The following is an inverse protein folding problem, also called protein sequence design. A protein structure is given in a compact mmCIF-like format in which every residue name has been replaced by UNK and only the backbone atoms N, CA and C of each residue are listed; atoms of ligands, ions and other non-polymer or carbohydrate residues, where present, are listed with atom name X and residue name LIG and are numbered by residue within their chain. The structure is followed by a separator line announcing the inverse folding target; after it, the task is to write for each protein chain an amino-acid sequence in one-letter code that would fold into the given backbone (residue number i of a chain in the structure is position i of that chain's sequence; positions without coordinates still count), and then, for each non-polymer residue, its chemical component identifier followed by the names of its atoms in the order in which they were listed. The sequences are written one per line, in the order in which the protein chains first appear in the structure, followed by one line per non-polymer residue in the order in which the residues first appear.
data_IF_012784956946
#
_entry.id   IF_012784956946
#
_cell.length_a   1.000
_cell.length_b   1.000
_cell.length_c   1.000
_cell.angle_alpha   90.00
_cell.angle_beta   90.00
_cell.angle_gamma   90.00
#
_symmetry.space_group_name_H-M   'P 1'
#
loop_
_entity.id
_entity.type
_entity.pdbx_description
1 polymer ?
#
# COMPACT_ATOMS: atom_id res chain seq x y z
N UNK A 1 14.11 -17.45 -2.82
CA UNK A 1 13.36 -18.35 -2.29
C UNK A 1 12.09 -17.29 -2.70
N UNK A 2 11.12 -17.46 -3.55
CA UNK A 2 10.11 -16.71 -3.66
C UNK A 2 9.11 -17.19 -2.53
N UNK A 3 8.91 -16.79 -1.59
CA UNK A 3 8.14 -17.02 -0.59
C UNK A 3 6.85 -17.44 -0.56
N UNK A 4 6.40 -18.91 -0.87
CA UNK A 4 4.90 -19.16 -1.72
C UNK A 4 3.92 -18.90 -0.66
N UNK A 5 4.18 -18.14 0.52
CA UNK A 5 3.09 -17.95 1.21
C UNK A 5 2.30 -16.49 1.23
N UNK A 6 0.98 -16.48 1.21
CA UNK A 6 0.19 -15.16 1.01
C UNK A 6 0.87 -14.48 2.37
N UNK A 7 1.07 -12.96 2.30
CA UNK A 7 1.32 -12.17 3.51
C UNK A 7 -0.55 -11.37 3.55
N UNK A 8 -0.03 -11.25 4.63
CA UNK A 8 -1.70 -10.82 5.30
C UNK A 8 -0.84 -9.28 5.93
N UNK A 9 -1.56 -7.68 5.59
CA UNK A 9 -1.16 -6.75 6.31
C UNK A 9 -2.22 -6.01 6.85
N UNK A 10 -2.40 -5.55 8.22
CA UNK A 10 -3.38 -5.14 8.72
C UNK A 10 -3.06 -3.66 9.49
N UNK A 11 -3.93 -2.55 8.88
CA UNK A 11 -3.78 -1.25 8.62
C UNK A 11 -3.75 -0.75 10.56
N UNK A 12 -4.62 -1.22 11.43
CA UNK A 12 -4.49 -1.26 12.91
C UNK A 12 -3.08 -2.01 13.78
N UNK A 13 -2.55 -2.73 13.29
CA UNK A 13 -1.49 -3.54 13.55
C UNK A 13 -0.16 -2.80 13.17
N UNK A 14 -0.08 -1.93 11.58
CA UNK A 14 0.83 -1.55 11.36
C UNK A 14 0.78 0.00 12.21
N UNK A 15 -0.27 0.75 12.29
CA UNK A 15 -0.72 2.07 12.69
C UNK A 15 -0.14 1.81 14.34
N UNK A 16 -0.48 0.88 15.21
CA UNK A 16 -0.08 0.44 16.80
C UNK A 16 1.50 -0.36 16.48
N UNK A 17 2.21 -0.57 15.73
CA UNK A 17 3.74 -0.90 16.24
C UNK A 17 4.77 0.22 15.16
N UNK A 18 3.99 0.51 14.05
CA UNK A 18 4.76 1.99 13.79
C UNK A 18 4.68 3.20 13.91
N UNK A 19 3.44 3.30 14.31
CA UNK A 19 2.70 4.90 14.30
C UNK A 19 2.47 5.59 13.29
N UNK A 20 2.29 4.84 11.94
CA UNK A 20 2.02 5.26 10.84
C UNK A 20 0.47 5.24 10.38
N UNK A 21 0.08 6.43 10.27
CA UNK A 21 -1.37 6.36 9.43
C UNK A 21 -1.63 6.45 7.87
N UNK A 22 -3.09 6.48 7.35
CA UNK A 22 -3.33 6.85 6.55
C UNK A 22 -2.56 8.29 5.61
N UNK A 23 -2.25 9.05 6.51
CA UNK A 23 -1.77 10.00 6.45
C UNK A 23 -0.14 10.16 6.19
N UNK A 24 0.48 9.47 7.10
CA UNK A 24 2.33 9.31 6.55
C UNK A 24 2.13 8.21 5.44
N UNK A 25 1.45 7.40 5.36
CA UNK A 25 1.66 6.71 4.03
C UNK A 25 1.11 7.44 2.88
N UNK A 26 -0.07 8.50 2.68
CA UNK A 26 -0.22 9.09 1.53
C UNK A 26 1.05 10.25 1.60
N UNK A 27 1.70 10.90 2.78
CA UNK A 27 2.56 11.32 2.36
C UNK A 27 4.22 10.73 1.65
N UNK A 28 4.67 9.61 2.57
CA UNK A 28 5.36 8.72 2.26
C UNK A 28 5.52 8.54 0.61
N UNK A 29 4.34 7.90 -0.24
CA UNK A 29 4.20 8.16 -1.29
C UNK A 29 4.23 9.24 -2.55
N UNK A 30 3.84 10.42 -1.97
CA UNK A 30 4.29 11.65 -2.36
C UNK A 30 5.62 12.43 -2.34
N UNK A 31 6.55 11.31 -1.46
CA UNK A 31 7.77 12.09 -1.41
C UNK A 31 8.78 10.71 -1.62
N UNK A 32 8.75 9.80 -1.86
CA UNK A 32 9.43 8.22 -2.51
C UNK A 32 9.22 8.22 -3.58
N UNK A 33 7.80 8.13 -4.06
CA UNK A 33 7.40 8.01 -5.09
C UNK A 33 6.32 6.99 -5.19
N UNK A 34 4.87 7.03 -5.75
CA UNK A 34 3.99 5.75 -5.56
C UNK A 34 3.65 6.40 -7.14
N UNK A 35 2.06 5.52 -7.53
CA UNK A 35 1.49 5.55 -8.60
C UNK A 35 1.18 6.90 -9.33
N UNK A 36 1.21 7.68 -8.37
CA UNK A 36 0.74 8.76 -8.77
C UNK A 36 1.75 9.99 -8.68
N UNK A 37 2.87 9.54 -7.92
CA UNK A 37 3.88 10.98 -7.92
C UNK A 37 4.82 9.63 -8.35
N UNK A 38 6.30 10.85 -8.69
CA UNK A 38 7.71 10.16 -9.27
C UNK A 38 8.26 11.00 -8.02
N UNK A 39 8.09 11.13 -7.03
CA UNK A 39 8.91 11.34 -5.37
C UNK A 39 10.15 12.58 -5.76
N UNK A 40 10.58 12.81 -4.68
CA UNK A 40 11.81 13.41 -4.94
C UNK A 40 13.13 12.56 -5.35
N UNK A 41 13.90 12.74 -5.99
CA UNK A 41 15.27 11.88 -6.22
C UNK A 41 16.45 11.31 -4.98
N UNK A 42 16.19 10.19 -4.79
CA UNK A 42 16.96 9.88 -3.58
C UNK A 42 16.33 9.88 -2.28
N UNK A 43 14.58 10.22 -2.64
CA UNK A 43 14.39 10.15 -0.96
C UNK A 43 13.40 8.81 -1.27
N UNK A 44 14.18 8.15 -0.23
CA UNK A 44 13.26 7.20 0.32
C UNK A 44 12.93 6.94 1.29
N UNK A 45 11.87 6.05 1.99
CA UNK A 45 10.73 5.61 2.81
C UNK A 45 11.33 6.23 4.39
N UNK A 46 12.46 6.08 4.70
CA UNK A 46 13.36 7.04 5.73
C UNK A 46 13.47 8.47 5.95
N UNK A 47 14.30 8.72 4.75
CA UNK A 47 14.30 10.66 4.58
C UNK A 47 12.85 11.12 4.38
N UNK A 48 11.65 10.37 3.58
CA UNK A 48 10.89 10.63 3.78
C UNK A 48 9.85 10.82 4.87
N UNK A 49 9.74 9.76 5.93
CA UNK A 49 9.43 9.79 7.41
C UNK A 49 10.42 10.75 8.12
N UNK A 50 11.53 10.99 7.98
CA UNK A 50 12.41 12.06 8.53
C UNK A 50 11.47 13.70 8.11
N UNK A 51 11.43 13.97 6.69
CA UNK A 51 10.88 15.17 6.31
C UNK A 51 9.22 15.28 6.97
N UNK A 52 8.38 14.20 7.01
CA UNK A 52 7.16 14.33 7.43
C UNK A 52 7.19 14.66 9.12
N UNK A 53 7.87 14.12 9.51
CA UNK A 53 8.04 14.01 11.19
C UNK A 53 8.83 15.53 11.42
N UNK A 54 9.38 16.17 10.46
CA UNK A 54 9.98 17.58 10.59
C UNK A 54 8.83 18.65 10.56
N UNK A 55 7.93 18.47 9.62
CA UNK A 55 6.51 19.41 9.19
C UNK A 55 5.76 19.37 9.42
N UNK A 56 5.16 18.08 10.23
CA UNK A 56 4.12 17.75 10.86
C UNK A 56 3.59 18.57 12.26
N UNK A 57 2.65 19.54 12.12
CA UNK A 57 2.25 20.38 13.23
C UNK A 57 1.47 19.75 14.22
N UNK A 58 0.14 18.48 14.52
CA UNK A 58 -0.50 18.48 14.95
C UNK A 58 -0.72 16.92 14.41
N UNK A 59 -0.28 15.63 14.82
CA UNK A 59 -0.97 14.40 14.85
C UNK A 59 -2.77 14.62 15.36
N UNK A 60 -3.35 14.42 14.26
CA UNK A 60 -4.75 13.59 14.86
C UNK A 60 -4.81 12.51 16.02
N UNK A 61 -4.64 12.68 17.10
CA UNK A 61 -4.66 12.03 18.32
C UNK A 61 -5.81 10.97 18.32
N UNK A 62 -7.13 11.28 18.11
CA UNK A 62 -8.37 10.28 17.49
C UNK A 62 -8.34 9.97 15.97
N UNK A 63 -8.56 8.50 16.00
CA UNK A 63 -9.25 7.92 14.74
C UNK A 63 -10.32 8.88 13.87
N UNK A 64 -10.58 10.05 14.19
CA UNK A 64 -11.97 10.40 13.98
C UNK A 64 -11.47 12.29 12.99
N UNK A 65 -9.76 12.40 13.27
CA UNK A 65 -9.25 13.32 12.94
C UNK A 65 -9.26 13.52 11.45
N UNK A 66 -9.55 14.67 10.83
CA UNK A 66 -9.27 14.57 9.50
C UNK A 66 -8.21 14.74 8.59
N UNK A 67 -7.46 13.07 8.12
CA UNK A 67 -6.17 12.91 8.09
C UNK A 67 -6.16 13.64 6.36
N UNK A 68 -6.79 14.25 5.83
CA UNK A 68 -7.03 14.74 4.19
C UNK A 68 -5.88 15.94 4.94
N UNK A 69 -6.81 16.69 5.50
CA UNK A 69 -6.30 18.28 6.20
C UNK A 69 -5.01 18.31 6.62
N UNK A 70 -4.78 16.97 7.67
CA UNK A 70 -3.48 16.56 8.22
C UNK A 70 -2.08 16.65 7.50
N UNK A 71 -2.45 16.03 6.14
CA UNK A 71 -1.23 15.66 4.92
C UNK A 71 -1.57 16.72 4.06
N UNK A 72 -2.16 17.54 3.78
CA UNK A 72 -1.88 18.89 3.24
C UNK A 72 -1.98 20.01 3.92
N UNK A 73 -1.85 19.57 5.60
CA UNK A 73 -0.85 21.34 6.30
C UNK A 73 0.49 20.70 6.29
N UNK A 74 0.86 19.68 6.50
CA UNK A 74 2.56 18.86 6.93
C UNK A 74 2.68 19.01 5.05
N UNK A 75 2.09 18.84 4.20
CA UNK A 75 2.86 19.01 2.62
C UNK A 75 3.02 20.56 2.50
N UNK A 76 2.54 21.81 2.90
CA UNK A 76 2.31 22.90 2.91
C UNK A 76 3.56 23.05 3.25
N UNK A 77 3.95 23.26 4.84
CA UNK A 77 4.93 23.47 5.76
C UNK A 77 6.04 22.85 4.92
N UNK A 78 6.16 21.72 4.29
CA UNK A 78 7.40 21.33 3.37
C UNK A 78 7.61 21.70 1.94
N UNK A 79 6.39 22.66 1.29
CA UNK A 79 6.65 23.16 0.24
C UNK A 79 7.16 24.71 0.25
N UNK A 80 6.97 25.33 1.59
CA UNK A 80 7.35 25.86 2.08
C UNK A 80 8.86 26.54 2.16
N UNK A 81 9.34 25.32 3.28
CA UNK A 81 10.67 25.03 3.02
C UNK A 81 11.32 24.47 1.85
N UNK A 82 10.49 24.15 1.28
CA UNK A 82 11.14 23.59 0.05
C UNK A 82 11.46 24.90 -1.02
N UNK A 83 10.80 25.52 -1.30
CA UNK A 83 11.11 27.18 -1.99
C UNK A 83 12.38 27.44 -1.75
N UNK A 84 12.91 27.89 0.03
CA UNK A 84 14.20 28.63 0.52
C UNK A 84 15.35 27.55 0.15
N UNK A 85 15.25 26.63 -0.40
CA UNK A 85 16.66 25.32 -1.10
C UNK A 85 16.85 26.08 -2.58
N UNK A 86 15.42 26.84 -3.01
CA UNK A 86 15.69 27.37 -4.22
C UNK A 86 16.72 28.65 -4.30
N UNK A 87 16.77 29.57 -3.19
CA UNK A 87 17.63 30.41 -3.05
C UNK A 87 19.22 29.90 -2.76
N UNK A 88 20.28 30.89 -3.21
CA UNK A 88 21.79 30.75 -2.96
C UNK A 88 21.82 31.17 -1.66
N UNK A 89 20.97 31.60 -0.72
CA UNK A 89 21.15 32.71 0.65
C UNK A 89 21.05 30.39 1.55
N UNK A 90 21.87 30.74 1.69
CA UNK A 90 21.94 29.43 2.97
C UNK A 90 21.49 29.98 4.45
N UNK A 91 20.12 29.67 4.56
CA UNK A 91 19.18 30.07 5.58
C UNK A 91 20.14 28.81 6.96
N UNK A 92 20.10 29.54 7.98
CA UNK A 92 20.82 28.62 9.04
C UNK A 92 19.25 27.10 9.59
N UNK A 93 19.83 26.63 9.22
CA UNK A 93 19.18 25.21 9.53
C UNK A 93 19.42 24.70 11.26
N UNK A 94 17.80 24.60 11.90
CA UNK A 94 17.78 24.88 13.37
C UNK A 94 18.42 23.42 13.85
N UNK A 95 18.74 22.03 12.71
CA UNK A 95 18.67 21.01 13.46
C UNK A 95 19.50 19.59 12.80
N UNK A 96 20.82 19.37 12.39
CA UNK A 96 20.93 17.98 11.77
C UNK A 96 20.53 17.39 10.91
N UNK A 97 19.20 16.88 11.43
CA UNK A 97 18.37 16.30 10.61
C UNK A 97 18.08 16.92 9.13
N UNK A 98 17.51 18.16 9.56
CA UNK A 98 17.31 19.05 8.20
C UNK A 98 18.48 19.80 7.29
N UNK A 99 19.92 19.94 7.91
CA UNK A 99 20.81 20.41 7.05
C UNK A 99 21.15 18.77 6.33
N UNK A 100 20.99 17.66 6.41
CA UNK A 100 21.38 16.68 6.12
C UNK A 100 20.23 16.33 4.70
N UNK A 101 18.92 16.80 4.87
CA UNK A 101 17.62 16.73 4.19
C UNK A 101 17.75 17.77 3.09
N UNK A 102 18.34 19.15 3.91
CA UNK A 102 18.68 20.00 2.26
C UNK A 102 19.58 19.70 1.78
N UNK A 103 20.64 19.12 2.32
CA UNK A 103 21.70 18.75 0.99
C UNK A 103 21.40 17.82 0.32
N UNK A 104 20.33 17.01 0.69
CA UNK A 104 19.92 15.75 -0.04
C UNK A 104 19.49 16.09 -1.17
N UNK A 105 18.37 16.85 -0.67
CA UNK A 105 17.22 17.46 -1.85
C UNK A 105 18.21 18.36 -2.90
N UNK A 106 18.74 19.15 -2.33
CA UNK A 106 19.15 20.18 -3.79
C UNK A 106 20.59 19.56 -4.27
N UNK A 107 21.13 18.55 -4.01
CA UNK A 107 21.97 17.81 -4.93
C UNK A 107 21.28 17.06 -6.05
N UNK A 108 20.41 16.55 -5.81
CA UNK A 108 19.51 15.47 -6.56
C UNK A 108 18.33 15.69 -7.20
N UNK A 109 17.59 16.78 -7.06
CA UNK A 109 16.35 17.23 -7.38
C UNK A 109 16.78 18.95 -7.73
N UNK A 110 16.10 18.93 -9.37
CA UNK A 110 15.24 20.18 -9.95
C UNK A 110 14.44 20.75 -9.54
N UNK A 111 14.63 22.24 -9.54
CA UNK A 111 13.38 23.22 -9.26
C UNK A 111 11.69 22.96 -8.99
N UNK A 112 11.58 22.34 -10.27
CA UNK A 112 10.62 21.49 -11.21
C UNK A 112 10.15 20.52 -10.36
N UNK A 113 10.80 19.72 -9.85
CA UNK A 113 10.66 18.56 -9.05
C UNK A 113 10.30 18.87 -7.86
N UNK A 114 11.27 20.16 -7.16
CA UNK A 114 10.86 20.13 -5.62
C UNK A 114 9.41 21.07 -5.57
N UNK A 115 9.26 21.91 -6.69
CA UNK A 115 7.72 22.27 -6.94
C UNK A 115 6.40 21.59 -6.82
N UNK A 116 7.14 20.09 -8.29
CA UNK A 116 5.77 19.66 -8.42
C UNK A 116 5.56 18.31 -7.14
N UNK A 117 6.43 18.07 -6.06
CA UNK A 117 6.38 17.06 -5.59
C UNK A 117 5.01 16.95 -4.46
N UNK A 118 4.62 18.57 -4.00
CA UNK A 118 3.41 18.71 -3.56
C UNK A 118 2.66 19.24 -4.59
N UNK A 119 1.23 18.20 -4.40
CA UNK A 119 0.16 18.23 -5.23
C UNK A 119 -0.83 17.84 -4.75
N UNK A 120 -1.81 18.93 -4.40
CA UNK A 120 -3.06 18.89 -3.48
C UNK A 120 -4.57 17.77 -4.26
N UNK A 121 -3.91 17.74 -5.40
CA UNK A 121 -5.02 16.76 -6.48
C UNK A 121 -4.38 15.13 -6.33
N UNK A 122 -3.38 14.92 -6.31
CA UNK A 122 -2.70 13.82 -5.76
C UNK A 122 -3.28 13.54 -4.38
N UNK A 123 -3.09 14.49 -3.33
CA UNK A 123 -3.50 13.33 -1.73
C UNK A 123 -5.02 13.95 -2.16
N UNK A 124 -5.91 14.36 -2.94
CA UNK A 124 -7.10 14.23 -2.79
C UNK A 124 -7.71 12.83 -3.72
N UNK A 125 -7.15 12.61 -4.41
CA UNK A 125 -6.95 11.12 -5.38
C UNK A 125 -6.80 10.09 -4.23
N UNK A 126 -5.67 10.04 -2.97
CA UNK A 126 -6.05 8.98 -2.26
C UNK A 126 -7.06 8.76 -1.21
N UNK A 127 -7.66 10.10 -0.59
CA UNK A 127 -8.53 10.04 0.10
C UNK A 127 -9.83 10.23 -0.54
N UNK A 128 -10.15 10.43 -1.66
CA UNK A 128 -11.35 10.36 -2.17
C UNK A 128 -11.61 9.96 -3.27
N UNK A 129 -11.11 8.42 -3.36
CA UNK A 129 -11.10 7.52 -4.33
C UNK A 129 -12.50 7.57 -5.17
N UNK A 130 -12.55 7.89 -6.09
CA UNK A 130 -13.95 7.14 -7.22
C UNK A 130 -14.22 5.70 -7.18
N UNK A 131 -15.34 5.31 -6.27
CA UNK A 131 -15.48 4.24 -5.63
C UNK A 131 -17.12 3.68 -6.22
N UNK A 132 -17.28 2.55 -6.35
CA UNK A 132 -18.53 1.97 -6.32
C UNK A 132 -18.88 1.60 -4.89
N UNK A 133 -20.15 2.31 -4.84
CA UNK A 133 -20.48 2.73 -3.21
C UNK A 133 -21.90 1.93 -3.67
N UNK A 134 -22.32 0.80 -4.22
CA UNK A 134 -23.26 -0.09 -4.55
C UNK A 134 -23.37 -1.08 -3.56
N UNK A 135 -24.58 -1.04 -2.40
CA UNK A 135 -24.35 -2.49 -1.73
C UNK A 135 -25.46 -3.65 -2.15
N UNK A 136 -24.85 -3.86 -3.47
CA UNK A 136 -25.22 -4.98 -4.24
C UNK A 136 -24.41 -6.05 -3.67
N UNK A 137 -25.54 -7.28 -3.43
CA UNK A 137 -25.18 -8.32 -2.30
C UNK A 137 -24.40 -9.38 -3.70
N UNK A 138 -22.92 -9.80 -3.48
CA UNK A 138 -22.43 -10.41 -4.64
C UNK A 138 -23.32 -12.20 -4.49
N UNK A 139 -22.82 -12.31 -5.58
CA UNK A 139 -24.13 -14.01 -6.04
C UNK A 139 -23.10 -14.89 -6.66
N UNK A 140 -22.84 -16.07 -6.23
CA UNK A 140 -22.20 -16.84 -7.19
C UNK A 140 -23.07 -18.13 -7.51
N UNK A 141 -22.68 -18.52 -8.69
CA UNK A 141 -23.49 -19.70 -9.25
C UNK A 141 -22.33 -20.83 -9.64
N UNK A 142 -23.20 -21.67 -10.00
CA UNK A 142 -22.73 -22.65 -10.57
C UNK A 142 -21.83 -22.37 -11.75
N UNK A 143 -21.03 -22.95 -12.11
CA UNK A 143 -19.56 -22.77 -13.69
C UNK A 143 -20.65 -23.60 -14.83
N UNK A 144 -20.88 -23.26 -15.71
CA UNK A 144 -21.60 -24.14 -16.73
C UNK A 144 -19.97 -25.06 -17.73
N UNK A 145 -19.72 -25.71 -17.24
CA UNK A 145 -18.47 -26.41 -17.95
C UNK A 145 -18.80 -26.39 -19.52
N UNK A 146 -19.53 -26.60 -20.20
CA UNK A 146 -19.69 -26.73 -21.58
C UNK A 146 -19.33 -24.96 -22.14
N UNK A 147 -20.17 -24.40 -21.74
CA UNK A 147 -19.96 -22.83 -22.40
C UNK A 147 -18.74 -22.84 -22.31
N UNK A 148 -17.75 -22.61 -20.57
CA UNK A 148 -16.73 -22.43 -20.53
C UNK A 148 -15.82 -22.91 -21.29
N UNK A 149 -15.76 -24.71 -21.69
CA UNK A 149 -15.40 -25.58 -22.69
C UNK A 149 -14.60 -24.90 -23.96
N UNK A 150 -16.40 -24.67 -24.31
CA UNK A 150 -16.55 -23.72 -25.86
C UNK A 150 -15.77 -22.37 -26.18
N UNK A 151 -15.92 -21.55 -25.09
CA UNK A 151 -15.22 -20.29 -25.24
C UNK A 151 -13.58 -20.61 -24.82
N UNK A 152 -13.15 -21.32 -24.23
CA UNK A 152 -11.71 -21.67 -24.19
C UNK A 152 -11.09 -22.41 -25.60
N UNK A 153 -11.60 -23.01 -25.99
CA UNK A 153 -11.34 -23.35 -27.24
C UNK A 153 -11.42 -22.19 -28.51
N UNK A 154 -12.53 -21.44 -28.61
CA UNK A 154 -12.57 -20.44 -29.44
C UNK A 154 -11.68 -19.13 -29.11
N UNK A 155 -11.36 -18.98 -28.04
CA UNK A 155 -10.56 -18.01 -27.86
C UNK A 155 -8.76 -17.94 -27.51
N UNK A 156 -8.83 -19.22 -27.10
CA UNK A 156 -7.43 -19.78 -26.47
C UNK A 156 -7.15 -21.37 -27.22
N UNK A 157 -7.40 -21.90 -28.39
CA UNK A 157 -7.59 -22.93 -28.89
C UNK A 157 -7.10 -24.42 -27.42
N UNK A 158 -7.85 -24.40 -26.40
CA UNK A 158 -7.78 -25.28 -25.61
C UNK A 158 -8.62 -26.32 -26.26
N UNK A 159 -7.85 -27.52 -26.53
CA UNK A 159 -8.48 -28.84 -26.88
C UNK A 159 -9.30 -29.15 -25.81
N UNK A 160 -9.99 -30.34 -25.66
CA UNK A 160 -10.37 -30.92 -24.53
C UNK A 160 -9.50 -31.28 -23.52
N UNK A 161 -8.83 -32.04 -24.27
CA UNK A 161 -7.54 -32.66 -23.05
C UNK A 161 -6.69 -31.72 -22.39
N UNK A 162 -6.66 -30.42 -23.05
CA UNK A 162 -5.87 -29.30 -21.97
C UNK A 162 -7.09 -28.58 -21.17
N UNK A 163 -8.08 -28.21 -21.63
CA UNK A 163 -9.13 -27.74 -20.52
C UNK A 163 -9.02 -29.25 -19.35
N UNK A 164 -9.69 -30.40 -19.48
CA UNK A 164 -10.11 -31.10 -18.62
C UNK A 164 -8.61 -31.47 -17.68
N UNK A 165 -6.89 -31.41 -18.30
CA UNK A 165 -6.29 -31.36 -17.23
C UNK A 165 -6.11 -30.20 -16.42
N UNK A 166 -6.45 -29.30 -16.61
CA UNK A 166 -6.29 -27.58 -16.72
C UNK A 166 -7.25 -27.19 -15.43
N UNK A 167 -9.06 -27.39 -15.76
CA UNK A 167 -9.41 -26.80 -14.70
C UNK A 167 -11.03 -27.90 -14.54
N UNK A 168 -11.63 -29.02 -15.21
CA UNK A 168 -12.41 -29.66 -14.93
C UNK A 168 -12.26 -30.40 -13.58
N UNK A 169 -11.71 -30.67 -12.75
CA UNK A 169 -11.54 -31.10 -11.35
C UNK A 169 -12.14 -30.14 -10.67
N UNK A 170 -11.56 -28.89 -10.67
CA UNK A 170 -11.93 -27.56 -9.98
C UNK A 170 -13.17 -26.81 -10.30
N UNK A 171 -13.70 -26.72 -11.33
CA UNK A 171 -15.28 -26.20 -11.62
C UNK A 171 -16.11 -27.43 -11.15
N UNK A 172 -15.83 -28.98 -11.42
CA UNK A 172 -17.05 -29.79 -10.77
C UNK A 172 -16.99 -29.30 -8.98
N UNK A 173 -15.79 -29.83 -8.77
CA UNK A 173 -15.96 -29.07 -6.90
C UNK A 173 -16.21 -28.38 -6.57
N UNK A 174 -15.99 -27.33 -7.39
CA UNK A 174 -16.95 -25.49 -7.10
C UNK A 174 -18.32 -25.75 -7.31
N UNK A 175 -18.91 -26.63 -8.40
CA UNK A 175 -20.45 -26.97 -8.63
C UNK A 175 -20.90 -28.22 -7.63
N UNK A 176 -20.22 -28.59 -7.05
CA UNK A 176 -20.45 -29.62 -5.74
C UNK A 176 -20.76 -29.01 -4.55
N UNK A 177 -19.72 -28.05 -4.30
CA UNK A 177 -19.76 -27.01 -3.39
C UNK A 177 -21.00 -26.01 -3.18
N UNK A 178 -21.27 -25.50 -4.34
CA UNK A 178 -22.31 -24.46 -4.25
C UNK A 178 -23.94 -24.74 -4.99
N UNK A 179 -23.91 -26.01 -5.24
CA UNK A 179 -25.51 -26.90 -5.23
C UNK A 179 -25.46 -27.74 -4.46
N UNK A 180 -24.95 -27.52 -2.73
CA UNK A 180 -24.70 -28.16 -1.66
C UNK A 180 -24.53 -29.93 -1.90
N UNK A 181 -24.02 -30.80 -3.22
CA UNK A 181 -23.96 -31.78 -3.14
C UNK A 181 -22.69 -32.06 -2.88
N UNK A 182 -21.84 -31.08 -2.52
CA UNK A 182 -20.89 -31.37 -1.06
C UNK A 182 -21.07 -30.28 -0.45
N UNK A 183 -21.55 -30.47 0.98
CA UNK A 183 -21.00 -30.13 2.55
C UNK A 183 -19.77 -30.25 2.97
N UNK A 184 -18.98 -29.32 2.73
CA UNK A 184 -17.73 -28.77 3.76
C UNK A 184 -18.36 -28.29 4.78
N UNK A 185 -18.67 -29.49 5.68
CA UNK A 185 -18.76 -28.64 7.28
C UNK A 185 -17.38 -28.88 7.49
N UNK A 186 -16.77 -27.54 7.13
CA UNK A 186 -15.58 -27.24 7.67
C UNK A 186 -15.15 -27.43 9.20
N UNK A 187 -14.39 -28.73 9.06
CA UNK A 187 -13.92 -29.18 10.55
C UNK A 187 -13.26 -28.39 10.99
N UNK A 188 -12.85 -28.02 12.43
CA UNK A 188 -12.04 -26.77 12.85
C UNK A 188 -11.02 -26.60 12.26
N UNK A 189 -10.24 -27.70 12.24
CA UNK A 189 -9.06 -28.24 11.12
C UNK A 189 -8.92 -28.21 9.65
N UNK A 190 -10.00 -27.87 9.23
CA UNK A 190 -10.44 -26.69 7.37
C UNK A 190 -9.91 -25.10 8.09
N UNK A 191 -9.96 -24.69 8.80
CA UNK A 191 -10.18 -22.92 9.45
C UNK A 191 -8.44 -23.11 10.31
N UNK A 192 -8.23 -24.13 11.13
CA UNK A 192 -6.76 -23.91 11.42
C UNK A 192 -5.76 -25.26 11.04
N UNK A 193 -4.62 -24.42 10.25
CA UNK A 193 -3.86 -25.23 9.78
C UNK A 193 -3.30 -25.05 11.25
N UNK A 194 -2.16 -26.67 11.63
CA UNK A 194 -1.22 -26.24 12.55
C UNK A 194 -0.25 -25.42 11.57
N UNK A 195 0.19 -24.25 12.34
CA UNK A 195 1.60 -23.60 12.00
C UNK A 195 2.67 -24.47 12.50
N UNK A 196 3.28 -24.80 11.28
CA UNK A 196 4.66 -25.50 11.61
C UNK A 196 5.78 -24.83 11.94
N UNK A 197 5.22 -22.92 11.77
CA UNK A 197 6.60 -22.25 12.53
C UNK A 197 5.79 -21.05 13.17
N UNK A 198 6.38 -21.03 14.44
CA UNK A 198 5.95 -19.91 15.53
C UNK A 198 4.95 -18.57 15.33
N UNK A 199 4.27 -17.81 15.46
CA UNK A 199 3.61 -16.47 14.86
C UNK A 199 4.95 -15.98 14.96
N UNK A 200 6.17 -15.78 16.14
CA UNK A 200 7.48 -14.95 15.64
C UNK A 200 8.13 -15.71 14.54
N UNK A 201 8.15 -16.14 14.57
CA UNK A 201 8.90 -16.40 12.91
C UNK A 201 8.40 -16.16 11.89
N UNK A 202 6.88 -15.96 11.47
CA UNK A 202 5.79 -14.94 10.33
C UNK A 202 6.23 -13.24 10.83
N UNK A 203 6.64 -12.71 12.11
CA UNK A 203 7.07 -11.72 11.63
C UNK A 203 8.21 -11.41 11.19
N UNK A 204 8.11 -10.44 9.88
CA UNK A 204 9.09 -9.87 9.15
C UNK A 204 10.00 -8.56 10.19
N UNK A 205 11.30 -9.32 10.75
CA UNK A 205 11.93 -8.49 11.73
C UNK A 205 12.06 -6.78 10.83
N UNK A 206 11.62 -5.90 11.58
CA UNK A 206 12.41 -4.59 11.35
C UNK A 206 13.71 -4.34 10.75
N UNK A 207 13.96 -3.59 9.20
CA UNK A 207 15.06 -3.78 8.74
C UNK A 207 15.93 -2.48 9.48
N UNK A 208 17.28 -2.52 9.46
CA UNK A 208 17.82 -1.21 11.04
C UNK A 208 17.31 -0.24 10.35
N UNK A 209 17.22 0.18 8.83
CA UNK A 209 16.66 1.65 8.34
C UNK A 209 15.45 1.86 8.82
N UNK A 210 14.39 0.86 9.13
CA UNK A 210 13.08 1.37 9.73
C UNK A 210 13.58 1.45 11.46
N UNK A 211 14.31 0.89 11.70
CA UNK A 211 14.41 0.68 13.39
C UNK A 211 14.61 2.41 13.87
N UNK A 212 15.70 2.67 12.84
CA UNK A 212 16.33 4.40 13.18
C UNK A 212 15.29 5.15 12.58
N UNK A 213 14.06 5.02 11.77
CA UNK A 213 13.97 6.30 11.45
C UNK A 213 12.40 6.01 12.36
N UNK A 214 11.91 5.72 13.62
CA UNK A 214 11.36 5.83 14.76
C UNK A 214 11.92 5.97 16.15
N UNK A 215 12.78 6.33 15.78
CA UNK A 215 14.11 6.52 17.30
C UNK A 215 13.90 8.26 17.22
#
# INVERSE_FOLDING_TARGET
AKNRNVQHYDSRKIQKSLGLSQSDFVGIALLSGGDYSPGLANVGIVNAIELLSEFTVARSSDQGGDQEAETLSTLKNLEEWLKTLESDVEAPEPIAVRRKLRTLIKKNNEPERMRAVVNPEIVAAYFRPNVDKSNEKFRWRSVDIEKVRSLLYARLGWDDAKFDRKTLIAFQRWNDFITGKASYQRHITSYAHMLEQSPAEQKTALTKRVETGFN
#
